data_IF_514009399232
#
_entry.id   IF_514009399232
#
_cell.length_a   1.000
_cell.length_b   1.000
_cell.length_c   1.000
_cell.angle_alpha   90.00
_cell.angle_beta   90.00
_cell.angle_gamma   90.00
#
_symmetry.space_group_name_H-M   'P 1'
#
loop_
_entity.id
_entity.type
_entity.pdbx_description
1 polymer ?
#
# COMPACT_ATOMS: atom_id res chain seq x y z
N UNK A 1 -9.46 10.46 -33.18
CA UNK A 1 -8.17 10.49 -32.58
C UNK A 1 -9.03 10.72 -30.96
N UNK A 2 -9.13 9.10 -30.47
CA UNK A 2 -9.36 9.40 -28.84
C UNK A 2 -8.75 10.04 -27.53
N UNK A 3 -9.41 10.89 -27.48
CA UNK A 3 -8.60 11.81 -26.22
C UNK A 3 -8.84 10.22 -24.79
N UNK A 4 -7.26 10.28 -24.53
CA UNK A 4 -7.08 9.43 -23.93
C UNK A 4 -8.13 9.41 -22.27
N UNK A 5 -9.05 8.52 -22.30
CA UNK A 5 -9.95 8.59 -21.13
C UNK A 5 -9.46 8.73 -20.04
N UNK A 6 -9.27 9.82 -19.41
CA UNK A 6 -8.95 10.22 -18.15
C UNK A 6 -9.03 8.58 -17.12
N UNK A 7 -7.91 8.27 -16.40
CA UNK A 7 -8.26 7.36 -15.50
C UNK A 7 -8.77 7.23 -14.02
N UNK A 8 -9.89 7.08 -14.49
CA UNK A 8 -10.91 7.24 -13.37
C UNK A 8 -10.67 6.40 -12.17
N UNK A 9 -9.81 6.76 -10.61
CA UNK A 9 -9.71 5.94 -9.61
C UNK A 9 -11.30 5.26 -9.04
N UNK A 10 -10.84 4.39 -9.01
CA UNK A 10 -12.14 3.98 -8.40
C UNK A 10 -11.78 3.47 -6.60
N UNK A 11 -10.72 2.98 -6.58
CA UNK A 11 -9.72 3.28 -4.86
C UNK A 11 -8.88 3.31 -4.82
N UNK A 12 -8.35 4.09 -4.09
CA UNK A 12 -7.15 4.63 -3.22
C UNK A 12 -6.96 4.08 -1.76
N UNK A 13 -6.53 3.23 -1.19
CA UNK A 13 -6.05 3.00 -0.03
C UNK A 13 -4.62 3.87 0.49
N UNK A 14 -4.47 4.78 -0.40
CA UNK A 14 -2.61 5.34 0.05
C UNK A 14 -2.01 4.13 -0.49
N UNK A 15 -1.40 2.75 -0.01
CA UNK A 15 -0.82 1.64 -0.33
C UNK A 15 -1.07 1.24 -1.91
N UNK A 16 -2.30 1.32 -2.26
CA UNK A 16 -2.92 0.37 -3.35
C UNK A 16 -3.33 1.05 -4.32
N UNK A 17 -4.00 1.30 -5.42
CA UNK A 17 -5.18 2.32 -6.13
C UNK A 17 -5.86 0.89 -7.16
N UNK A 18 -6.71 1.35 -7.64
CA UNK A 18 -7.44 0.42 -8.64
C UNK A 18 -7.70 1.72 -9.43
N UNK A 19 -7.55 1.88 -10.38
CA UNK A 19 -8.05 2.79 -11.62
C UNK A 19 -8.54 1.97 -12.77
N UNK A 20 -9.37 2.88 -13.57
CA UNK A 20 -10.32 2.66 -14.71
C UNK A 20 -10.53 3.47 -15.53
N UNK A 21 -9.79 2.96 -16.83
CA UNK A 21 -9.79 3.50 -18.18
C UNK A 21 -10.67 3.66 -19.42
N UNK A 22 -12.04 2.67 -18.38
CA UNK A 22 -13.36 2.20 -19.46
C UNK A 22 -13.02 1.09 -20.11
N UNK A 23 -11.77 0.29 -20.66
CA UNK A 23 -11.54 -1.21 -20.76
C UNK A 23 -10.87 -2.08 -20.14
N UNK A 24 -9.93 -1.14 -19.38
CA UNK A 24 -9.22 -2.09 -18.80
C UNK A 24 -8.87 -1.34 -16.64
N UNK A 25 -9.44 -2.51 -15.83
CA UNK A 25 -9.10 -2.23 -14.57
C UNK A 25 -7.43 -2.19 -14.32
N UNK A 26 -7.03 -1.34 -13.78
CA UNK A 26 -5.50 -1.46 -13.11
C UNK A 26 -5.48 -1.81 -11.93
N UNK A 27 -4.78 -2.63 -11.13
CA UNK A 27 -4.63 -2.50 -9.63
C UNK A 27 -2.86 -2.44 -9.72
N UNK A 28 -3.05 -1.21 -9.07
CA UNK A 28 -1.34 -0.85 -8.89
C UNK A 28 -1.09 -0.30 -7.53
N UNK A 29 -0.06 -1.73 -6.86
CA UNK A 29 0.74 -1.21 -5.72
C UNK A 29 1.88 -0.24 -5.48
N UNK A 30 1.93 1.13 -4.78
CA UNK A 30 2.75 1.67 -4.50
C UNK A 30 4.08 0.61 -3.81
N UNK A 31 3.94 0.06 -3.19
CA UNK A 31 4.80 -0.48 -2.88
C UNK A 31 5.22 0.00 -1.29
N UNK A 32 4.62 1.24 -0.57
CA UNK A 32 5.07 1.85 0.21
C UNK A 32 4.81 1.17 2.09
N UNK A 33 4.59 0.22 1.65
CA UNK A 33 4.82 -0.72 3.23
C UNK A 33 5.75 -0.66 3.44
N UNK A 34 7.12 -1.49 3.58
CA UNK A 34 8.01 -1.51 4.14
C UNK A 34 8.80 0.07 4.59
N UNK A 35 8.44 1.10 3.83
CA UNK A 35 8.64 2.27 4.14
C UNK A 35 7.96 3.16 5.04
N UNK A 36 6.38 2.94 5.38
CA UNK A 36 5.69 3.22 6.23
C UNK A 36 5.74 2.66 7.89
N UNK A 37 5.80 1.24 7.56
CA UNK A 37 6.49 1.00 9.03
C UNK A 37 7.46 1.09 9.47
N UNK A 38 8.58 1.51 8.82
CA UNK A 38 10.17 1.92 9.02
C UNK A 38 10.04 3.71 9.60
N UNK A 39 8.76 4.31 9.08
CA UNK A 39 8.49 5.61 9.15
C UNK A 39 7.29 5.49 10.75
N UNK A 40 6.97 4.71 11.06
CA UNK A 40 6.37 4.38 12.59
C UNK A 40 7.38 4.17 13.16
N UNK A 41 8.29 3.30 13.26
CA UNK A 41 9.30 2.55 14.57
C UNK A 41 10.24 3.58 14.34
N UNK A 42 10.87 4.36 14.03
CA UNK A 42 11.44 5.83 13.99
C UNK A 42 11.01 6.06 14.66
N UNK A 43 9.42 7.31 14.22
CA UNK A 43 8.55 7.85 14.84
C UNK A 43 8.63 7.39 16.71
N UNK A 44 8.13 6.35 16.49
CA UNK A 44 8.13 5.98 18.37
C UNK A 44 9.36 5.54 19.08
N UNK A 45 10.69 5.68 18.10
CA UNK A 45 12.06 5.71 18.76
C UNK A 45 12.29 6.85 19.22
N UNK A 46 12.03 7.64 18.16
CA UNK A 46 12.11 9.63 18.46
C UNK A 46 11.46 9.76 19.71
N UNK A 47 10.08 9.81 19.74
CA UNK A 47 9.32 9.82 20.83
C UNK A 47 9.69 9.27 22.14
N UNK A 48 10.25 8.05 22.08
CA UNK A 48 10.84 7.58 23.62
C UNK A 48 12.36 8.16 23.85
N UNK A 49 13.03 7.82 22.78
CA UNK A 49 14.66 8.33 23.33
C UNK A 49 14.63 9.71 23.71
N UNK A 50 13.97 10.60 22.56
CA UNK A 50 14.07 12.26 22.70
C UNK A 50 13.09 12.35 24.14
N UNK A 51 12.03 11.91 24.30
CA UNK A 51 10.98 12.29 25.26
C UNK A 51 12.15 12.06 26.57
N UNK A 52 11.89 10.86 26.57
CA UNK A 52 12.87 10.63 28.28
C UNK A 52 14.03 11.23 28.42
N UNK A 53 15.38 11.78 26.74
CA UNK A 53 16.39 12.82 26.81
C UNK A 53 15.77 13.72 27.21
N UNK A 54 14.75 14.22 26.97
CA UNK A 54 14.21 15.88 27.51
C UNK A 54 13.81 15.88 29.19
N UNK A 55 12.75 14.72 29.27
CA UNK A 55 12.42 13.98 30.73
C UNK A 55 13.45 14.35 31.69
N UNK A 56 14.83 13.28 31.35
CA UNK A 56 15.74 13.39 32.15
C UNK A 56 16.93 15.01 32.63
N UNK A 57 16.82 15.41 31.05
CA UNK A 57 17.26 17.13 32.06
C UNK A 57 16.71 17.69 32.26
N UNK A 58 14.45 18.01 32.83
CA UNK A 58 14.25 18.67 33.43
C UNK A 58 14.30 18.14 34.77
N UNK A 59 14.09 16.90 35.23
CA UNK A 59 13.72 16.04 36.27
C UNK A 59 15.10 16.04 37.37
N UNK A 60 16.85 16.36 36.34
CA UNK A 60 17.65 16.20 36.93
C UNK A 60 17.96 14.59 37.32
N UNK A 61 17.39 13.99 36.80
CA UNK A 61 17.56 12.10 37.21
C UNK A 61 18.83 11.58 36.72
N UNK A 62 19.14 12.06 35.94
CA UNK A 62 20.26 11.56 34.99
C UNK A 62 21.38 12.88 35.04
N UNK A 63 22.91 12.40 34.59
CA UNK A 63 23.79 13.25 34.25
C UNK A 63 23.63 14.56 32.70
N UNK A 64 23.47 15.36 33.50
CA UNK A 64 23.46 16.43 32.48
C UNK A 64 23.60 16.32 30.93
N UNK A 65 24.76 15.70 30.97
CA UNK A 65 26.04 15.24 29.79
C UNK A 65 24.86 13.98 29.09
N UNK A 66 24.53 13.05 29.57
CA UNK A 66 23.83 11.79 29.41
C UNK A 66 22.70 12.24 28.91
N UNK A 67 21.65 13.30 29.21
CA UNK A 67 20.22 13.90 29.21
C UNK A 67 20.71 14.56 27.70
N UNK A 68 21.43 15.49 27.26
CA UNK A 68 22.07 15.94 26.34
C UNK A 68 22.33 14.79 25.16
N UNK A 69 23.30 13.71 25.49
CA UNK A 69 22.95 12.66 24.43
C UNK A 69 21.77 12.08 23.81
N UNK A 70 21.33 11.64 25.18
CA UNK A 70 20.03 11.43 24.42
C UNK A 70 18.58 12.20 23.46
N UNK A 71 18.78 13.49 24.09
CA UNK A 71 18.28 14.21 22.94
C UNK A 71 18.51 14.78 21.59
N UNK A 72 20.19 14.72 21.57
CA UNK A 72 21.01 14.72 20.21
C UNK A 72 20.51 13.40 19.58
N UNK A 73 20.21 12.23 20.33
CA UNK A 73 19.87 11.00 19.67
C UNK A 73 18.15 10.81 19.30
N UNK A 74 17.64 11.41 20.06
CA UNK A 74 16.02 11.93 19.43
C UNK A 74 15.75 13.03 18.50
N UNK A 75 16.79 13.81 18.27
CA UNK A 75 16.99 15.02 16.93
C UNK A 75 16.82 13.81 16.19
N UNK A 76 18.31 13.06 16.06
CA UNK A 76 18.70 12.53 14.76
C UNK A 76 17.55 11.31 14.39
N UNK A 77 17.23 10.62 14.93
CA UNK A 77 15.99 10.03 14.96
C UNK A 77 14.44 10.95 14.09
N UNK A 78 14.24 11.88 14.64
CA UNK A 78 13.49 12.88 14.39
C UNK A 78 13.72 12.92 13.05
N UNK A 79 15.14 13.48 12.14
CA UNK A 79 15.49 13.78 10.77
C UNK A 79 15.20 12.91 10.16
N UNK A 80 15.75 11.47 10.33
CA UNK A 80 15.29 10.30 9.77
C UNK A 80 13.96 10.01 9.58
N UNK A 81 13.25 10.16 10.48
CA UNK A 81 11.71 9.46 10.42
C UNK A 81 11.09 11.14 9.21
N UNK A 82 11.60 12.28 9.46
CA UNK A 82 10.69 12.96 8.19
C UNK A 82 11.78 12.72 6.64
N UNK A 83 12.79 12.05 6.75
CA UNK A 83 13.23 11.77 5.46
C UNK A 83 12.68 10.67 4.66
N UNK A 84 12.03 9.74 5.58
CA UNK A 84 11.55 8.69 5.13
C UNK A 84 9.90 8.75 5.20
N UNK A 85 9.49 10.21 5.97
CA UNK A 85 8.26 10.12 5.39
C UNK A 85 8.03 10.71 4.01
N UNK A 86 8.93 12.13 3.77
CA UNK A 86 9.19 12.34 2.31
C UNK A 86 9.08 11.57 1.31
N UNK A 87 10.37 10.64 1.67
CA UNK A 87 10.35 9.46 0.32
C UNK A 87 8.37 9.00 -0.03
N UNK A 88 7.96 8.42 0.98
CA UNK A 88 6.76 7.97 1.39
C UNK A 88 5.94 8.58 0.28
N UNK A 89 5.96 10.06 0.47
CA UNK A 89 4.84 11.01 0.10
C UNK A 89 5.48 11.38 -1.58
N UNK A 90 7.00 10.84 -1.61
CA UNK A 90 7.08 11.58 -3.39
C UNK A 90 6.97 10.30 -4.10
N UNK A 91 6.90 8.64 -3.59
CA UNK A 91 6.27 7.52 -3.61
C UNK A 91 4.87 7.70 -4.06
N UNK A 92 4.16 7.90 -3.07
CA UNK A 92 2.46 8.21 -3.11
C UNK A 92 2.35 9.28 -4.52
N UNK A 93 2.91 10.21 -5.06
CA UNK A 93 2.97 11.35 -6.12
C UNK A 93 3.86 10.69 -7.22
N UNK A 94 3.89 9.56 -7.20
CA UNK A 94 4.25 9.17 -8.38
C UNK A 94 3.28 8.62 -9.81
N UNK A 95 3.71 9.21 -11.13
CA UNK A 95 2.40 8.96 -11.54
C UNK A 95 2.18 7.79 -11.91
N UNK A 96 0.86 7.72 -12.17
CA UNK A 96 0.55 5.85 -12.54
C UNK A 96 0.88 5.39 -13.40
N UNK A 97 0.96 5.68 -14.24
CA UNK A 97 1.55 5.35 -15.58
C UNK A 97 3.01 4.70 -15.02
N UNK A 98 3.79 5.42 -14.88
CA UNK A 98 5.34 4.20 -14.18
C UNK A 98 5.28 3.35 -13.27
N UNK A 99 4.00 3.30 -12.83
CA UNK A 99 3.58 2.36 -11.90
C UNK A 99 3.21 0.97 -12.37
N UNK A 100 4.52 -0.21 -12.21
CA UNK A 100 4.29 -1.79 -12.98
C UNK A 100 2.65 -1.74 -12.12
N UNK A 101 1.70 -2.29 -12.78
CA UNK A 101 0.59 -2.73 -12.15
C UNK A 101 1.15 -4.05 -11.87
N UNK A 102 0.55 -4.47 -10.62
CA UNK A 102 0.20 -5.93 -9.90
C UNK A 102 -0.88 -6.97 -10.62
N UNK A 103 -1.72 -6.02 -10.92
CA UNK A 103 -2.50 -7.04 -11.83
C UNK A 103 -3.46 -6.00 -12.98
N UNK A 104 -4.21 -6.29 -13.74
CA UNK A 104 -4.61 -6.00 -15.01
C UNK A 104 -5.72 -6.61 -15.52
N UNK A 105 -6.97 -6.19 -14.94
CA UNK A 105 -7.95 -6.63 -15.84
C UNK A 105 -8.63 -5.87 -16.94
N UNK A 106 -8.69 -6.83 -18.37
CA UNK A 106 -8.97 -6.08 -19.81
C UNK A 106 -10.18 -6.68 -20.31
N UNK A 107 -11.52 -5.10 -20.13
CA UNK A 107 -12.81 -6.47 -20.13
C UNK A 107 -12.69 -5.96 -21.90
N UNK A 108 -12.25 -5.44 -22.63
CA UNK A 108 -12.51 -6.06 -24.09
C UNK A 108 -11.77 -7.61 -24.69
N UNK A 109 -10.60 -8.05 -24.32
CA UNK A 109 -9.99 -9.30 -24.34
C UNK A 109 -10.63 -10.33 -22.87
N UNK A 110 -11.62 -9.73 -22.11
CA UNK A 110 -12.06 -10.27 -21.18
C UNK A 110 -11.26 -11.34 -20.19
N UNK A 111 -9.70 -10.51 -20.24
CA UNK A 111 -8.67 -11.41 -19.55
C UNK A 111 -8.23 -10.49 -18.22
N UNK A 112 -7.90 -11.62 -17.32
CA UNK A 112 -6.85 -11.20 -15.96
C UNK A 112 -5.41 -11.46 -16.50
N UNK A 113 -4.82 -10.66 -16.02
CA UNK A 113 -2.78 -10.88 -15.82
C UNK A 113 -2.39 -10.25 -14.34
N UNK A 114 -1.95 -11.24 -14.08
CA UNK A 114 -1.28 -11.06 -12.45
C UNK A 114 0.43 -10.50 -12.93
N UNK A 115 0.77 -9.50 -12.72
CA UNK A 115 2.38 -8.51 -12.85
C UNK A 115 2.97 -8.97 -14.54
N UNK A 116 2.24 -8.81 -15.01
CA UNK A 116 2.31 -9.04 -16.34
C UNK A 116 2.41 -10.79 -17.05
N UNK A 117 2.28 -11.68 -16.13
CA UNK A 117 2.20 -13.18 -16.46
C UNK A 117 0.92 -13.19 -16.47
N UNK A 118 0.60 -14.25 -16.33
CA UNK A 118 -0.23 -15.47 -16.76
C UNK A 118 -1.93 -14.80 -16.80
N UNK A 119 -2.35 -15.18 -17.91
CA UNK A 119 -3.57 -14.62 -18.85
C UNK A 119 -4.62 -15.90 -18.31
N UNK A 120 -5.68 -15.49 -17.53
CA UNK A 120 -6.97 -16.35 -17.25
C UNK A 120 -8.19 -15.10 -17.78
N UNK A 121 -9.14 -15.96 -18.43
CA UNK A 121 -10.51 -15.59 -18.07
C UNK A 121 -11.29 -14.77 -16.86
N UNK A 122 -11.93 -13.19 -17.21
CA UNK A 122 -12.27 -12.48 -16.53
C UNK A 122 -13.20 -13.25 -15.51
N UNK A 123 -14.19 -14.16 -15.83
CA UNK A 123 -15.24 -14.93 -15.76
C UNK A 123 -14.54 -15.95 -14.69
N UNK A 124 -13.57 -16.29 -14.61
CA UNK A 124 -12.57 -17.80 -13.82
C UNK A 124 -11.95 -16.94 -12.64
N UNK A 125 -11.75 -15.33 -12.45
CA UNK A 125 -10.93 -15.02 -11.53
C UNK A 125 -12.29 -14.09 -10.19
N UNK A 126 -11.69 -14.30 -9.05
CA UNK A 126 -12.46 -14.12 -7.95
C UNK A 126 -11.18 -13.19 -7.38
N UNK A 127 -11.86 -12.01 -6.40
CA UNK A 127 -10.93 -11.23 -5.82
C UNK A 127 -11.81 -11.70 -4.08
N UNK A 128 -10.60 -12.29 -2.93
CA UNK A 128 -10.83 -11.94 -1.56
C UNK A 128 -9.72 -11.27 -0.89
N UNK A 129 -10.43 -10.91 0.76
CA UNK A 129 -9.46 -10.70 1.39
C UNK A 129 -8.88 -11.82 2.04
N UNK A 130 -7.78 -12.22 2.50
CA UNK A 130 -7.58 -13.43 2.97
C UNK A 130 -6.68 -13.05 4.68
N UNK A 131 -7.03 -13.68 5.31
CA UNK A 131 -6.35 -13.57 6.75
C UNK A 131 -5.13 -14.53 6.86
N UNK A 132 -3.68 -14.29 7.15
CA UNK A 132 -2.87 -14.75 7.24
C UNK A 132 -2.26 -15.54 8.93
N UNK A 133 -1.94 -16.73 9.14
CA UNK A 133 -1.73 -17.30 10.16
C UNK A 133 -0.13 -16.10 10.43
N UNK A 134 -0.62 -15.67 11.88
CA UNK A 134 0.61 -14.85 12.62
C UNK A 134 0.43 -13.29 12.32
N UNK A 135 -0.55 -12.70 11.31
CA UNK A 135 -0.44 -11.10 11.28
C UNK A 135 -2.45 -10.84 10.82
N UNK A 136 -2.26 -9.91 11.64
CA UNK A 136 -3.57 -9.13 11.92
C UNK A 136 -4.41 -8.44 10.45
N UNK A 137 -3.12 -8.51 9.44
CA UNK A 137 -3.58 -7.62 8.36
C UNK A 137 -4.09 -8.43 7.16
N UNK A 138 -5.24 -8.16 6.92
CA UNK A 138 -5.56 -9.04 5.42
C UNK A 138 -4.72 -9.18 4.34
N UNK A 139 -4.33 -9.82 3.57
CA UNK A 139 -4.11 -9.97 1.75
C UNK A 139 -4.55 -10.15 0.98
N UNK A 140 -4.89 -8.98 0.15
CA UNK A 140 -5.66 -9.22 -1.23
C UNK A 140 -5.47 -10.42 -2.13
N UNK A 141 -6.24 -11.26 -2.53
CA UNK A 141 -5.96 -12.35 -3.35
C UNK A 141 -6.57 -12.42 -4.79
N UNK A 142 -6.13 -12.69 -5.62
CA UNK A 142 -7.00 -13.11 -6.74
C UNK A 142 -7.04 -14.76 -6.83
N UNK A 143 -7.88 -15.01 -6.83
CA UNK A 143 -8.29 -16.62 -6.92
C UNK A 143 -8.61 -17.45 -8.58
N UNK A 144 -7.73 -18.03 -8.87
CA UNK A 144 -7.81 -18.38 -10.33
C UNK A 144 -7.74 -19.94 -10.54
N UNK A 145 -8.66 -20.85 -11.69
CA UNK A 145 -8.03 -21.82 -11.41
C UNK A 145 -6.46 -22.18 -11.47
N UNK A 146 -5.74 -21.77 -11.72
CA UNK A 146 -4.14 -22.30 -11.74
C UNK A 146 -3.69 -21.77 -10.39
N UNK A 147 -4.56 -21.53 -9.23
CA UNK A 147 -4.16 -21.17 -7.87
C UNK A 147 -4.66 -20.03 -7.39
N UNK A 148 -3.92 -19.65 -6.07
CA UNK A 148 -4.21 -18.08 -5.60
C UNK A 148 -2.66 -17.03 -5.60
N UNK A 149 -3.02 -16.34 -6.68
CA UNK A 149 -2.33 -15.23 -6.70
C UNK A 149 -2.38 -14.05 -5.35
N UNK A 150 -1.20 -13.17 -4.96
CA UNK A 150 -1.51 -12.70 -4.02
C UNK A 150 -0.73 -10.99 -4.22
N UNK A 151 -2.23 -10.06 -4.39
CA UNK A 151 -1.81 -8.77 -5.09
C UNK A 151 -1.67 -8.19 -4.29
N UNK A 152 -1.43 -7.29 -3.43
CA UNK A 152 -0.91 -6.87 -1.97
C UNK A 152 -1.02 -7.62 -0.73
N UNK A 153 -0.01 -7.35 -0.19
CA UNK A 153 -0.01 -7.84 1.71
C UNK A 153 -0.65 -6.58 2.45
N UNK A 154 -1.73 -6.74 2.69
CA UNK A 154 -2.11 -5.53 4.03
C UNK A 154 -1.16 -5.07 5.07
N UNK A 155 -0.81 -3.90 4.76
CA UNK A 155 0.11 -3.44 6.26
C UNK A 155 -0.80 -2.26 7.21
N UNK A 156 -0.99 -2.07 8.19
CA UNK A 156 -1.61 -1.12 8.86
C UNK A 156 -1.58 0.32 8.47
N UNK A 157 -0.25 0.30 8.36
CA UNK A 157 0.33 1.98 8.51
C UNK A 157 0.36 2.57 6.92
N UNK A 158 -0.01 1.30 5.76
CA UNK A 158 0.30 1.97 4.55
C UNK A 158 -1.60 2.12 3.77
N UNK A 159 -2.55 1.95 5.04
CA UNK A 159 -3.99 2.18 4.50
C UNK A 159 -4.60 0.69 4.07
N UNK A 160 -3.53 0.06 4.08
CA UNK A 160 -4.27 -1.44 3.97
C UNK A 160 -4.74 -1.81 2.92
N UNK A 161 -5.55 -2.75 2.54
CA UNK A 161 -6.04 -3.57 1.63
C UNK A 161 -7.85 -2.36 1.20
N UNK A 162 -8.25 -2.36 2.72
CA UNK A 162 -9.25 -1.91 2.28
C UNK A 162 -10.55 -2.70 1.54
N UNK A 163 -11.55 -2.44 0.94
CA UNK A 163 -13.01 -3.13 0.04
C UNK A 163 -12.54 -3.28 -1.56
N UNK A 164 -10.96 -3.60 -1.45
CA UNK A 164 -10.71 -3.72 -2.44
C UNK A 164 -11.31 -4.77 -3.53
N UNK A 165 -11.52 -5.58 -2.91
CA UNK A 165 -12.12 -7.21 -3.40
C UNK A 165 -13.43 -7.15 -4.04
N UNK A 166 -14.31 -6.39 -2.94
CA UNK A 166 -15.67 -5.94 -3.31
C UNK A 166 -15.85 -5.28 -4.58
N UNK A 167 -15.06 -4.30 -4.70
CA UNK A 167 -14.67 -3.03 -6.21
C UNK A 167 -14.63 -3.73 -7.28
N UNK A 168 -13.52 -4.83 -6.87
CA UNK A 168 -13.38 -5.61 -8.35
C UNK A 168 -13.82 -6.79 -8.69
N UNK A 169 -14.85 -7.72 -7.71
CA UNK A 169 -15.71 -8.40 -8.00
C UNK A 169 -16.70 -7.27 -8.95
N UNK A 170 -16.80 -6.61 -8.21
CA UNK A 170 -18.25 -5.77 -8.49
C UNK A 170 -18.38 -5.41 -10.02
N UNK A 171 -16.87 -5.07 -10.65
CA UNK A 171 -16.22 -4.94 -11.73
C UNK A 171 -16.47 -6.00 -12.69
N UNK A 172 -16.02 -7.21 -12.36
CA UNK A 172 -16.44 -8.22 -13.38
C UNK A 172 -18.03 -8.79 -13.17
N UNK A 173 -18.79 -8.69 -12.01
CA UNK A 173 -19.95 -8.51 -11.91
C UNK A 173 -20.52 -7.90 -13.37
N UNK A 174 -20.35 -6.43 -13.24
CA UNK A 174 -20.74 -5.44 -14.16
C UNK A 174 -20.67 -6.18 -15.16
N UNK A 175 -19.33 -6.97 -15.83
CA UNK A 175 -19.19 -7.12 -17.14
C UNK A 175 -19.72 -8.40 -17.26
N UNK A 176 -20.33 -9.18 -16.57
CA UNK A 176 -20.57 -10.83 -17.07
C UNK A 176 -21.98 -10.50 -18.16
N UNK A 177 -21.48 -11.06 -18.94
CA UNK A 177 -22.95 -11.03 -20.05
C UNK A 177 -23.76 -11.44 -19.76
N UNK A 178 -25.06 -10.91 -19.66
CA UNK A 178 -26.28 -10.80 -19.89
C UNK A 178 -26.72 -12.84 -20.58
N UNK A 179 -26.71 -13.88 -19.62
CA UNK A 179 -27.22 -15.15 -19.95
C UNK A 179 -28.82 -14.84 -20.80
#
# INVERSE_FOLDING_TARGET
MDTPTENRVLVDTGGLIVTDDGRRVLVIDRGTGGLTVLAFVLGVLTLVVGGFGVAALVTGTLSTVLGAVFVAAGVALAVATALVVLRVRRYRGRPLHECRPAAVLDRKLELFSYRGGALVQLDQVRFARRFQIGSSSPKLVAITPGGTHTLKRGNPFDGGVGKVDEVLNAVIGAHAPAG
#
